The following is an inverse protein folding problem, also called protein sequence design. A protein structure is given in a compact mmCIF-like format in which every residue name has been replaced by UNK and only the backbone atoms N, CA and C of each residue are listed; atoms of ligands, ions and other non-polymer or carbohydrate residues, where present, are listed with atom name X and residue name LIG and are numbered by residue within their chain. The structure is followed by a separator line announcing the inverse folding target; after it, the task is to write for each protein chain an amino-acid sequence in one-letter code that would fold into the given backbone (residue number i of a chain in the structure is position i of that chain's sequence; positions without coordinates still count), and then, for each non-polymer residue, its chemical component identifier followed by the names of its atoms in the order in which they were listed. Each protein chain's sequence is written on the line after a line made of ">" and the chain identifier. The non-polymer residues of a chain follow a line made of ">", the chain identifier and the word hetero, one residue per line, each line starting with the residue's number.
data_IF_886324763422
#
_entry.id   IF_886324763422
#
_cell.length_a   1.000
_cell.length_b   1.000
_cell.length_c   1.000
_cell.angle_alpha   90.00
_cell.angle_beta   90.00
_cell.angle_gamma   90.00
#
_symmetry.space_group_name_H-M   'P 1'
#
loop_
_entity.id
_entity.type
_entity.pdbx_description
1 polymer ?
#
# COMPACT_ATOMS: atom_id res chain seq x y z
N UNK A 1 -4.08 4.82 4.56
CA UNK A 1 -5.05 4.38 5.56
C UNK A 1 -3.76 3.52 6.51
N UNK A 2 -3.95 2.83 7.65
CA UNK A 2 -2.93 2.53 8.51
C UNK A 2 -3.97 0.85 8.66
N UNK A 3 -3.54 -0.37 8.62
CA UNK A 3 -3.85 -1.58 9.10
C UNK A 3 -3.63 -1.96 10.80
N UNK A 4 -4.58 -2.21 11.57
CA UNK A 4 -4.59 -2.81 12.82
C UNK A 4 -4.47 -3.87 12.73
N UNK A 5 -3.35 -4.43 13.29
CA UNK A 5 -3.00 -6.33 14.13
C UNK A 5 -2.72 -6.19 14.77
N UNK A 6 -3.22 -7.77 15.61
CA UNK A 6 -2.59 -8.41 16.30
C UNK A 6 -2.09 -9.46 16.73
N UNK A 7 -1.00 -9.45 17.70
CA UNK A 7 0.29 -10.62 17.54
C UNK A 7 -0.44 -11.68 18.28
N UNK A 8 -0.06 -12.90 18.53
CA UNK A 8 -0.23 -13.82 19.19
C UNK A 8 -0.17 -13.85 20.95
N UNK A 9 0.46 -12.34 21.23
CA UNK A 9 0.47 -12.20 22.50
C UNK A 9 -0.54 -11.11 22.86
N UNK A 10 -1.53 -10.98 22.13
CA UNK A 10 -2.83 -10.35 22.26
C UNK A 10 -2.54 -8.66 21.99
N UNK A 11 -0.48 -7.98 21.56
CA UNK A 11 -0.45 -6.95 21.75
C UNK A 11 -1.35 -6.39 20.51
N UNK A 12 -1.52 -5.23 20.09
CA UNK A 12 -2.10 -4.45 18.75
C UNK A 12 -0.60 -3.65 18.25
N UNK A 13 -0.50 -3.33 16.74
CA UNK A 13 -0.20 -3.21 16.37
C UNK A 13 -0.83 -2.14 15.16
N UNK A 14 -0.18 -1.17 14.31
CA UNK A 14 -0.76 -0.35 13.41
C UNK A 14 0.51 -0.16 12.15
N UNK A 15 0.19 -0.98 10.94
CA UNK A 15 0.87 -1.27 10.03
C UNK A 15 0.65 -0.71 8.73
N UNK A 16 1.50 0.47 8.19
CA UNK A 16 1.20 0.63 6.82
C UNK A 16 1.73 -0.19 5.57
N UNK A 17 0.36 -0.41 5.00
CA UNK A 17 0.50 -1.38 3.89
C UNK A 17 1.26 -1.30 2.71
N UNK A 18 1.96 0.33 2.45
CA UNK A 18 3.20 0.41 1.85
C UNK A 18 4.14 -0.46 2.29
N UNK A 19 4.42 -0.30 3.29
CA UNK A 19 5.83 -0.58 3.76
C UNK A 19 5.41 -3.08 3.79
N UNK A 20 4.69 -3.20 3.51
CA UNK A 20 4.37 -4.66 3.34
C UNK A 20 5.14 -5.56 2.42
N UNK A 21 5.69 -6.33 2.38
CA UNK A 21 6.74 -6.66 0.84
C UNK A 21 5.94 -8.30 0.55
N UNK A 22 6.03 -9.01 2.05
CA UNK A 22 5.69 -10.71 1.90
C UNK A 22 4.46 -10.50 3.09
N UNK A 23 3.60 -11.30 2.41
CA UNK A 23 2.84 -12.40 3.67
C UNK A 23 2.93 -13.91 3.36
N UNK A 24 3.54 -14.43 4.51
CA UNK A 24 3.73 -16.36 4.53
C UNK A 24 2.60 -16.66 5.55
N UNK A 25 1.88 -17.81 5.78
CA UNK A 25 1.02 -18.37 6.29
C UNK A 25 2.01 -19.13 7.07
N UNK A 26 1.51 -19.07 8.47
CA UNK A 26 2.27 -19.33 9.70
C UNK A 26 0.97 -20.39 10.20
N UNK A 27 0.89 -21.37 9.69
CA UNK A 27 -0.37 -22.44 10.76
C UNK A 27 -1.70 -21.76 9.97
N UNK A 28 -2.69 -22.40 10.80
CA UNK A 28 -4.45 -21.86 9.85
C UNK A 28 -5.05 -21.04 9.84
N UNK A 29 -4.19 -19.97 11.56
CA UNK A 29 -4.84 -19.00 11.63
C UNK A 29 -3.61 -17.75 12.10
N UNK A 30 -2.68 -17.71 11.09
CA UNK A 30 -1.06 -16.92 12.16
C UNK A 30 -0.70 -16.34 10.42
N UNK A 31 -0.13 -15.55 10.40
CA UNK A 31 0.60 -14.23 9.29
C UNK A 31 1.64 -14.16 10.14
N UNK A 32 3.15 -14.38 8.95
CA UNK A 32 4.20 -13.63 8.95
C UNK A 32 4.17 -12.90 7.99
N UNK A 33 4.06 -11.68 8.58
CA UNK A 33 4.01 -10.08 8.03
C UNK A 33 5.38 -9.73 7.94
N UNK A 34 6.44 -9.27 6.57
CA UNK A 34 7.48 -9.01 6.43
C UNK A 34 7.49 -7.05 5.53
N UNK A 35 8.29 -6.52 6.00
CA UNK A 35 8.11 -5.45 5.62
C UNK A 35 9.74 -4.73 4.42
N UNK A 36 9.12 -3.99 3.53
CA UNK A 36 10.62 -3.82 2.55
C UNK A 36 11.86 -3.28 2.36
N UNK A 37 11.75 -2.58 4.11
CA UNK A 37 12.78 -2.28 4.46
C UNK A 37 13.50 -3.28 5.83
N UNK A 38 14.95 -3.08 6.19
CA UNK A 38 15.55 -3.93 7.52
C UNK A 38 15.68 -3.03 8.60
N UNK A 39 14.79 -1.97 8.69
CA UNK A 39 14.06 -1.08 9.87
C UNK A 39 13.00 -2.04 10.65
N UNK A 40 12.22 -3.14 10.15
CA UNK A 40 11.80 -3.93 10.79
C UNK A 40 12.66 -4.54 11.61
N UNK A 41 13.85 -5.82 10.99
CA UNK A 41 15.02 -6.35 11.88
C UNK A 41 14.16 -7.65 12.10
N UNK A 42 12.99 -8.16 11.93
CA UNK A 42 12.48 -9.22 12.07
C UNK A 42 11.19 -9.39 11.61
N UNK A 43 10.26 -10.31 10.68
CA UNK A 43 9.28 -10.92 10.37
C UNK A 43 8.36 -10.14 11.27
N UNK A 44 7.05 -9.78 11.59
CA UNK A 44 5.97 -9.63 12.65
C UNK A 44 4.90 -10.95 12.55
N UNK A 45 4.98 -11.90 13.58
CA UNK A 45 3.46 -12.31 13.25
C UNK A 45 2.31 -12.21 13.99
N UNK A 46 1.49 -12.05 13.28
CA UNK A 46 -0.35 -11.62 13.60
C UNK A 46 -0.59 -12.83 13.83
N UNK A 47 -1.95 -13.19 14.33
CA UNK A 47 -2.89 -14.06 14.93
C UNK A 47 -4.47 -13.63 14.46
N UNK A 48 -4.40 -13.78 12.56
CA UNK A 48 -5.12 -13.80 11.68
C UNK A 48 -4.55 -14.73 10.64
N UNK A 49 -5.80 -15.32 9.77
CA UNK A 49 -5.66 -15.84 8.61
C UNK A 49 -4.80 -14.97 6.99
N UNK A 50 -4.10 -15.73 6.39
CA UNK A 50 -3.43 -14.73 5.74
C UNK A 50 -4.45 -14.38 4.28
N UNK A 51 -5.72 -14.70 4.30
CA UNK A 51 -5.74 -14.29 3.38
C UNK A 51 -6.93 -12.93 4.15
N UNK A 52 -7.35 -13.41 4.68
CA UNK A 52 -8.55 -11.98 5.69
C UNK A 52 -7.50 -11.30 5.86
N UNK A 53 -5.67 -10.91 6.09
CA UNK A 53 -4.59 -9.86 6.32
C UNK A 53 -4.52 -9.75 4.84
N UNK A 54 -4.46 -10.32 3.65
CA UNK A 54 -4.25 -9.94 2.68
C UNK A 54 -5.46 -8.51 1.82
N UNK A 55 -6.64 -9.45 2.30
CA UNK A 55 -7.78 -8.42 1.61
C UNK A 55 -7.84 -6.85 2.57
N UNK A 56 -7.24 -7.41 3.66
CA UNK A 56 -7.53 -5.43 4.18
C UNK A 56 -6.08 -4.60 3.64
N UNK A 57 -5.26 -5.66 3.43
CA UNK A 57 -3.89 -4.38 3.10
C UNK A 57 -4.46 -4.44 2.05
N UNK A 58 -4.84 -4.71 0.37
CA UNK A 58 -5.08 -4.57 -0.39
C UNK A 58 -5.98 -3.49 -0.70
N UNK A 59 -7.46 -3.51 0.42
CA UNK A 59 -8.19 -2.14 0.41
C UNK A 59 -7.74 -0.97 0.92
N UNK A 60 -6.56 -1.40 1.92
CA UNK A 60 -5.64 -0.52 2.23
C UNK A 60 -4.71 0.15 1.76
N UNK A 61 -4.49 -0.58 0.52
CA UNK A 61 -3.29 0.46 -0.07
C UNK A 61 -3.78 1.59 -1.02
N UNK A 62 -2.78 3.05 -1.02
CA UNK A 62 -3.49 4.03 -1.84
C UNK A 62 -3.62 3.38 -3.51
N UNK A 63 -4.42 3.47 -3.78
CA UNK A 63 -4.97 3.33 -5.42
C UNK A 63 -3.72 4.11 -5.99
N UNK A 64 -2.83 3.52 -6.27
CA UNK A 64 -1.56 4.52 -7.18
C UNK A 64 -2.15 4.73 -8.58
N UNK A 65 -2.56 3.82 -8.92
CA UNK A 65 -3.64 4.25 -10.52
C UNK A 65 -4.48 5.70 -10.43
N UNK A 66 -5.46 6.04 -9.72
CA UNK A 66 -5.79 6.62 -9.31
C UNK A 66 -5.08 8.14 -9.50
N UNK A 67 -4.08 8.36 -8.95
CA UNK A 67 -2.58 8.84 -8.49
C UNK A 67 -2.17 9.46 -9.74
N UNK A 68 -1.71 8.16 -10.85
CA UNK A 68 -1.50 8.57 -12.27
C UNK A 68 -2.41 9.01 -13.33
N UNK A 69 -3.62 8.55 -12.69
CA UNK A 69 -4.56 9.55 -13.44
C UNK A 69 -4.63 10.74 -13.51
N UNK A 70 -4.38 11.36 -12.52
CA UNK A 70 -4.60 13.23 -12.00
C UNK A 70 -2.99 13.43 -12.84
N UNK A 71 -2.01 12.41 -12.35
CA UNK A 71 -0.96 12.99 -13.03
C UNK A 71 -0.79 13.39 -14.81
N UNK A 72 -1.81 12.05 -15.22
CA UNK A 72 -1.47 12.24 -16.60
C UNK A 72 -2.64 13.71 -17.40
N UNK A 73 -3.64 13.71 -16.64
CA UNK A 73 -4.20 14.78 -16.78
C UNK A 73 -3.97 16.36 -17.07
N UNK A 74 -3.32 16.80 -16.31
CA UNK A 74 -1.95 17.74 -15.71
C UNK A 74 -1.16 18.24 -16.78
N UNK A 75 -0.53 16.63 -17.18
CA UNK A 75 0.14 16.62 -18.78
C UNK A 75 -0.47 17.37 -19.59
N UNK A 76 -1.85 16.53 -19.65
CA UNK A 76 -2.73 16.89 -21.07
C UNK A 76 -2.96 18.42 -20.96
N UNK A 77 -3.31 18.88 -20.08
CA UNK A 77 -3.72 20.54 -19.61
C UNK A 77 -2.09 21.96 -20.42
N UNK A 78 -1.22 21.17 -19.43
CA UNK A 78 -0.37 21.93 -19.96
C UNK A 78 0.03 21.69 -21.36
N UNK A 79 0.27 21.03 -22.47
CA UNK A 79 0.47 20.89 -24.14
C UNK A 79 -0.93 21.67 -24.31
N UNK A 80 -2.43 21.43 -24.26
CA UNK A 80 -3.20 22.20 -24.66
C UNK A 80 -2.86 24.10 -24.80
N UNK A 81 -2.26 24.34 -23.39
CA UNK A 81 -1.76 25.99 -22.88
C UNK A 81 -0.85 26.29 -23.96
N UNK A 82 0.07 25.56 -24.15
CA UNK A 82 1.38 25.71 -25.18
C UNK A 82 0.95 25.78 -26.35
N UNK A 83 -0.28 24.91 -26.76
CA UNK A 83 -0.40 24.52 -28.21
C UNK A 83 -1.22 26.05 -29.12
N UNK A 84 -1.58 26.76 -27.88
CA UNK A 84 -2.45 28.02 -28.25
C UNK A 84 -1.65 29.59 -28.10
N UNK A 85 -0.51 29.62 -27.61
CA UNK A 85 0.02 30.82 -28.04
C UNK A 85 1.34 30.75 -28.78
N UNK A 86 1.56 29.61 -29.61
CA UNK A 86 1.83 29.40 -31.12
C UNK A 86 1.47 30.14 -32.21
N UNK A 87 0.15 29.50 -32.11
CA UNK A 87 -0.64 30.06 -33.57
C UNK A 87 -1.33 31.05 -33.69
N UNK A 88 -1.14 32.04 -32.34
CA UNK A 88 -1.38 33.38 -32.61
C UNK A 88 -0.57 34.81 -32.28
N UNK A 89 0.76 34.35 -33.21
CA UNK A 89 2.23 34.86 -33.47
C UNK A 89 2.20 35.10 -34.92
#
# INVERSE_FOLDING_TARGET
>A
MLVQVKDPKGKLYWINPLYVRLLKEKGKDRTEVTGVNSSWGTPMVVDEPMDSLAERISVAMPNFDAAAAVIAMDDEQQQQAAGATVAAG
#
